data_IF_545190326198
#
_entry.id   IF_545190326198
#
_cell.length_a   1.000
_cell.length_b   1.000
_cell.length_c   1.000
_cell.angle_alpha   90.00
_cell.angle_beta   90.00
_cell.angle_gamma   90.00
#
_symmetry.space_group_name_H-M   'P 1'
#
loop_
_entity.id
_entity.type
_entity.pdbx_description
1 polymer ?
#
# COMPACT_ATOMS: atom_id res chain seq x y z
N UNK A 1 -22.81 7.72 13.09
CA UNK A 1 -21.58 8.20 13.66
C UNK A 1 -22.00 9.32 15.36
N UNK A 2 -21.80 8.81 16.50
CA UNK A 2 -21.81 9.63 17.63
C UNK A 2 -21.79 10.72 17.60
N UNK A 3 -22.38 12.19 17.81
CA UNK A 3 -22.05 13.24 17.80
C UNK A 3 -20.74 14.21 17.80
N UNK A 4 -20.09 13.44 19.38
CA UNK A 4 -19.64 13.61 20.05
C UNK A 4 -18.00 13.28 18.97
N UNK A 5 -18.04 11.79 18.39
CA UNK A 5 -16.98 11.62 17.98
C UNK A 5 -16.58 12.21 16.82
N UNK A 6 -18.10 12.57 16.16
CA UNK A 6 -17.66 13.30 14.21
C UNK A 6 -17.00 14.92 14.80
N UNK A 7 -17.52 15.62 15.85
CA UNK A 7 -17.00 17.02 16.40
C UNK A 7 -15.63 16.59 16.85
N UNK A 8 -15.12 15.79 17.73
CA UNK A 8 -13.78 15.45 17.54
C UNK A 8 -13.00 15.20 16.45
N UNK A 9 -13.20 14.72 15.75
CA UNK A 9 -12.72 14.25 14.25
C UNK A 9 -12.47 15.37 13.53
N UNK A 10 -13.55 16.20 13.05
CA UNK A 10 -13.34 17.07 12.37
C UNK A 10 -12.36 18.13 13.17
N UNK A 11 -12.19 18.35 14.08
CA UNK A 11 -11.12 18.99 15.21
C UNK A 11 -9.69 18.35 15.09
N UNK A 12 -9.74 17.07 15.02
CA UNK A 12 -8.58 16.63 15.09
C UNK A 12 -8.08 16.84 13.38
N UNK A 13 -8.69 16.72 12.14
CA UNK A 13 -8.04 16.64 11.13
C UNK A 13 -7.44 17.84 10.73
N UNK A 14 -8.15 18.71 11.08
CA UNK A 14 -7.56 20.15 10.72
C UNK A 14 -6.11 20.71 11.56
N UNK A 15 -5.90 20.25 13.04
CA UNK A 15 -5.20 20.60 14.29
C UNK A 15 -4.10 19.36 14.49
N UNK A 16 -4.21 17.94 14.11
CA UNK A 16 -3.55 16.91 14.76
C UNK A 16 -3.91 15.99 13.87
N UNK A 17 -3.94 15.88 12.50
CA UNK A 17 -4.22 15.35 11.31
C UNK A 17 -3.30 13.73 11.61
N UNK A 18 -2.16 13.45 12.29
CA UNK A 18 -2.16 12.50 12.72
C UNK A 18 -3.04 11.62 13.83
N UNK A 19 -3.18 12.09 14.42
CA UNK A 19 -4.38 11.69 14.99
C UNK A 19 -5.50 11.26 14.89
N UNK A 20 -5.97 12.00 13.88
CA UNK A 20 -7.40 11.85 13.49
C UNK A 20 -7.15 10.05 11.85
N UNK A 21 -5.87 10.35 11.85
CA UNK A 21 -5.05 9.05 10.78
C UNK A 21 -5.34 7.56 11.75
N UNK A 22 -4.99 8.27 13.08
CA UNK A 22 -4.85 6.96 13.99
C UNK A 22 -6.38 6.45 14.34
N UNK A 23 -7.14 7.42 14.75
CA UNK A 23 -8.53 7.11 14.97
C UNK A 23 -9.00 6.21 13.86
N UNK A 24 -8.86 6.76 12.08
CA UNK A 24 -9.43 6.52 11.09
C UNK A 24 -8.77 4.58 11.16
N UNK A 25 -7.69 4.68 10.96
CA UNK A 25 -7.18 3.28 10.99
C UNK A 25 -7.22 2.43 12.05
N UNK A 26 -7.56 2.77 13.16
CA UNK A 26 -8.03 2.02 14.57
C UNK A 26 -9.60 1.60 13.80
N UNK A 27 -10.27 2.22 13.50
CA UNK A 27 -11.70 1.42 13.13
C UNK A 27 -11.65 1.06 11.94
N UNK A 28 -10.77 0.41 11.06
CA UNK A 28 -10.47 -0.51 9.86
C UNK A 28 -9.64 -1.44 10.71
N UNK A 29 -9.24 -1.41 11.26
CA UNK A 29 -8.54 -2.51 12.31
C UNK A 29 -9.55 -3.41 13.02
N UNK A 30 -10.84 -2.45 13.33
CA UNK A 30 -11.74 -2.47 14.05
C UNK A 30 -12.71 -3.52 12.96
N UNK A 31 -12.79 -3.14 12.01
CA UNK A 31 -13.97 -3.66 10.59
C UNK A 31 -13.22 -4.46 10.59
N UNK A 32 -12.17 -5.01 10.11
CA UNK A 32 -11.04 -6.21 9.35
C UNK A 32 -10.93 -7.23 10.49
N UNK A 33 -11.22 -7.20 12.10
CA UNK A 33 -11.24 -7.90 13.12
C UNK A 33 -12.18 -8.65 13.50
N UNK A 34 -13.45 -7.75 13.15
CA UNK A 34 -14.81 -8.52 13.20
C UNK A 34 -15.08 -9.21 11.81
N UNK A 35 -14.41 -8.85 10.54
CA UNK A 35 -14.87 -9.59 8.90
C UNK A 35 -14.39 -10.65 9.54
N UNK A 36 -13.09 -10.86 10.12
CA UNK A 36 -12.46 -11.92 9.81
C UNK A 36 -12.88 -13.19 11.22
N UNK A 37 -13.99 -12.39 12.02
CA UNK A 37 -14.11 -13.24 13.11
C UNK A 37 -15.94 -13.45 12.50
N UNK A 38 -16.31 -12.93 11.71
CA UNK A 38 -17.38 -13.60 10.64
C UNK A 38 -17.26 -14.83 10.52
N UNK A 39 -16.03 -14.92 9.33
CA UNK A 39 -15.36 -16.30 8.88
C UNK A 39 -14.93 -17.09 9.84
N UNK A 40 -14.63 -16.81 10.62
CA UNK A 40 -14.62 -17.71 11.82
C UNK A 40 -15.67 -18.50 12.43
N UNK A 41 -17.00 -17.56 12.50
CA UNK A 41 -18.17 -17.92 13.26
C UNK A 41 -18.93 -18.84 12.23
N UNK A 42 -19.13 -18.71 10.75
CA UNK A 42 -19.69 -19.29 9.89
C UNK A 42 -18.95 -20.48 9.77
N UNK A 43 -17.52 -20.91 9.87
CA UNK A 43 -17.26 -22.13 10.55
C UNK A 43 -17.42 -22.97 11.35
N UNK A 44 -17.73 -21.99 12.27
CA UNK A 44 -18.16 -22.97 13.65
C UNK A 44 -19.55 -23.27 13.56
N UNK A 45 -20.36 -22.21 13.27
CA UNK A 45 -21.36 -22.85 12.57
C UNK A 45 -22.18 -24.10 11.92
N UNK A 46 -21.01 -24.07 11.22
CA UNK A 46 -21.37 -25.45 9.70
C UNK A 46 -21.14 -26.69 10.92
N UNK A 47 -20.57 -26.34 12.25
CA UNK A 47 -19.92 -27.53 13.01
C UNK A 47 -20.76 -28.00 14.09
N UNK A 48 -21.51 -27.29 14.55
CA UNK A 48 -22.84 -26.74 16.07
C UNK A 48 -24.19 -27.51 15.31
N UNK A 49 -23.80 -27.90 14.18
CA UNK A 49 -25.48 -28.32 13.52
C UNK A 49 -26.58 -29.03 14.29
N UNK A 50 -25.49 -30.27 14.79
CA UNK A 50 -26.25 -30.88 15.77
C UNK A 50 -26.89 -30.47 17.30
N UNK A 51 -25.85 -28.89 17.97
CA UNK A 51 -25.77 -28.63 18.89
C UNK A 51 -26.99 -27.57 18.89
N UNK A 52 -27.96 -27.89 19.36
CA UNK A 52 -28.83 -26.51 18.97
C UNK A 52 -28.58 -25.03 19.38
N UNK A 53 -28.30 -25.20 20.87
CA UNK A 53 -28.01 -24.38 21.95
C UNK A 53 -27.25 -23.15 21.33
N UNK A 54 -25.65 -23.90 20.40
CA UNK A 54 -24.31 -23.46 20.45
C UNK A 54 -25.06 -22.57 19.20
N UNK A 55 -25.43 -23.60 18.19
CA UNK A 55 -25.89 -22.91 16.76
C UNK A 55 -26.79 -21.99 17.07
N UNK A 56 -27.24 -21.47 17.85
CA UNK A 56 -28.52 -20.35 18.18
C UNK A 56 -27.48 -19.39 18.55
N UNK A 57 -26.87 -19.39 19.24
CA UNK A 57 -25.60 -18.65 19.82
C UNK A 57 -25.00 -17.93 19.09
N UNK A 58 -24.59 -18.53 17.94
CA UNK A 58 -23.22 -18.56 16.80
C UNK A 58 -24.12 -17.74 15.97
N UNK A 59 -25.51 -17.67 15.88
CA UNK A 59 -26.33 -17.33 14.66
C UNK A 59 -26.94 -15.76 14.97
N UNK A 60 -27.12 -15.58 16.62
CA UNK A 60 -27.29 -14.13 17.00
C UNK A 60 -26.04 -13.66 16.90
N UNK A 61 -24.66 -13.90 17.73
CA UNK A 61 -23.35 -13.23 17.48
C UNK A 61 -22.95 -12.92 16.01
N UNK A 62 -23.39 -13.79 15.09
CA UNK A 62 -23.20 -13.54 13.78
C UNK A 62 -23.98 -12.31 12.87
N UNK A 63 -25.38 -11.93 13.44
CA UNK A 63 -26.40 -11.02 13.13
C UNK A 63 -25.78 -9.30 13.93
N UNK A 64 -25.25 -9.55 15.28
CA UNK A 64 -24.77 -8.01 16.29
C UNK A 64 -23.32 -8.16 15.17
N UNK A 65 -22.82 -8.81 14.95
CA UNK A 65 -21.30 -8.79 14.15
C UNK A 65 -21.51 -7.86 12.61
N UNK A 66 -22.27 -8.47 12.09
CA UNK A 66 -22.89 -7.66 10.86
C UNK A 66 -23.33 -6.37 11.03
N UNK A 67 -24.10 -6.39 11.93
CA UNK A 67 -25.04 -4.85 12.28
C UNK A 67 -23.53 -3.66 12.31
N UNK A 68 -22.86 -4.55 13.44
CA UNK A 68 -21.42 -3.48 13.82
C UNK A 68 -20.70 -3.56 12.88
N UNK A 69 -20.00 -4.38 11.90
CA UNK A 69 -19.40 -3.90 10.73
C UNK A 69 -20.20 -2.89 9.73
N UNK A 70 -21.56 -3.30 9.57
CA UNK A 70 -22.59 -1.62 8.75
C UNK A 70 -22.31 -0.45 9.34
N UNK A 71 -22.36 -0.41 10.55
CA UNK A 71 -21.80 1.09 11.55
C UNK A 71 -20.68 1.22 11.50
N UNK A 72 -19.73 0.86 11.50
CA UNK A 72 -18.22 1.23 11.16
C UNK A 72 -17.61 1.32 10.17
N UNK A 73 -18.70 0.90 8.86
CA UNK A 73 -18.92 1.16 7.50
C UNK A 73 -19.45 2.69 6.93
N UNK A 74 -20.24 3.15 7.74
CA UNK A 74 -21.26 3.94 7.88
C UNK A 74 -20.23 5.08 8.38
N UNK A 75 -19.27 4.91 9.40
CA UNK A 75 -18.68 5.77 10.12
C UNK A 75 -17.43 6.07 9.58
N UNK A 76 -16.68 4.93 8.75
CA UNK A 76 -15.74 5.41 8.00
C UNK A 76 -15.73 5.94 6.71
N UNK A 77 -17.23 5.89 5.95
CA UNK A 77 -17.60 6.90 4.99
C UNK A 77 -17.98 8.13 5.62
N UNK A 78 -18.60 8.31 6.43
CA UNK A 78 -18.58 10.30 7.28
C UNK A 78 -17.29 10.77 7.66
N UNK A 79 -16.42 9.91 8.12
CA UNK A 79 -14.68 10.07 8.07
C UNK A 79 -14.05 10.63 7.00
N UNK A 80 -14.27 9.85 5.71
CA UNK A 80 -13.93 10.42 4.57
C UNK A 80 -14.32 11.66 3.81
N UNK A 81 -15.72 11.87 4.03
CA UNK A 81 -16.15 13.12 4.14
C UNK A 81 -15.67 14.23 4.22
N UNK A 82 -15.35 14.27 5.54
CA UNK A 82 -15.26 14.92 6.66
C UNK A 82 -13.80 15.28 5.54
N UNK A 83 -13.03 14.87 6.07
CA UNK A 83 -11.67 14.42 5.54
C UNK A 83 -11.26 15.46 3.99
N UNK A 84 -12.02 15.23 3.14
CA UNK A 84 -11.99 15.90 1.89
C UNK A 84 -12.70 17.45 1.68
N UNK A 85 -13.32 17.62 3.42
CA UNK A 85 -13.58 19.08 3.15
C UNK A 85 -11.83 20.22 3.36
N UNK A 86 -11.32 19.03 3.99
CA UNK A 86 -9.83 19.69 4.71
C UNK A 86 -8.67 19.83 3.41
N UNK A 87 -8.91 19.57 2.31
CA UNK A 87 -7.75 18.63 1.15
C UNK A 87 -8.25 19.71 -0.50
N UNK A 88 -9.27 20.58 -0.44
CA UNK A 88 -9.37 21.23 -1.48
C UNK A 88 -8.45 23.00 -1.42
N UNK A 89 -7.96 23.42 -0.68
CA UNK A 89 -6.91 24.57 -0.88
C UNK A 89 -5.52 24.67 -0.62
N UNK A 90 -5.02 23.91 -0.88
CA UNK A 90 -3.16 23.62 -1.16
C UNK A 90 -2.46 22.50 -2.36
N UNK A 91 -2.60 23.16 -3.39
CA UNK A 91 -2.15 21.90 -4.68
C UNK A 91 -1.90 23.10 -5.89
N UNK A 92 -1.21 24.40 -5.60
CA UNK A 92 -0.79 24.77 -6.34
C UNK A 92 0.83 25.33 -6.69
N UNK A 93 1.37 24.88 -6.60
CA UNK A 93 2.96 25.19 -7.63
C UNK A 93 3.06 23.86 -7.80
N UNK A 94 3.14 23.75 -9.52
CA UNK A 94 3.48 22.68 -9.84
C UNK A 94 4.88 23.07 -10.55
N UNK A 95 5.89 23.43 -9.56
CA UNK A 95 7.02 23.36 -10.24
C UNK A 95 8.28 21.81 -11.05
N UNK A 96 7.20 21.26 -11.97
CA UNK A 96 8.00 20.13 -12.71
C UNK A 96 9.63 20.39 -12.89
N UNK A 97 10.66 19.95 -12.36
CA UNK A 97 11.70 20.08 -13.02
C UNK A 97 11.81 19.36 -14.49
N UNK A 98 11.56 20.54 -15.55
CA UNK A 98 12.45 19.74 -16.47
C UNK A 98 13.65 18.81 -16.83
N UNK A 99 13.79 17.79 -16.79
CA UNK A 99 15.02 17.15 -17.09
C UNK A 99 15.47 17.09 -18.40
N UNK A 100 16.78 17.93 -18.12
CA UNK A 100 17.47 18.26 -18.90
C UNK A 100 17.93 17.38 -20.20
N UNK A 101 17.80 16.13 -19.90
CA UNK A 101 18.33 14.78 -20.48
C UNK A 101 16.88 13.84 -20.18
N UNK A 102 16.30 13.92 -21.47
CA UNK A 102 14.97 12.96 -21.47
C UNK A 102 15.42 12.30 -22.79
N UNK A 103 15.22 10.67 -22.66
CA UNK A 103 15.25 10.06 -23.76
C UNK A 103 13.51 9.37 -24.43
N UNK A 104 13.47 9.61 -25.09
CA UNK A 104 12.22 9.59 -25.98
C UNK A 104 11.79 7.78 -26.33
N UNK A 105 10.88 6.79 -25.65
CA UNK A 105 10.28 5.09 -25.94
C UNK A 105 9.16 5.09 -26.04
N UNK A 106 8.71 3.88 -26.85
CA UNK A 106 7.76 3.14 -27.31
C UNK A 106 7.43 2.81 -26.44
N UNK A 107 5.69 2.57 -26.14
CA UNK A 107 5.22 1.81 -24.91
C UNK A 107 5.88 0.52 -24.74
N UNK A 108 6.24 -0.20 -25.55
CA UNK A 108 6.91 -2.00 -25.69
C UNK A 108 8.36 -1.98 -25.21
N UNK A 109 8.97 -0.95 -25.44
CA UNK A 109 10.52 -0.88 -24.55
C UNK A 109 10.42 -1.24 -23.21
N UNK A 110 11.36 -1.60 -22.35
CA UNK A 110 11.38 -2.04 -21.11
C UNK A 110 11.84 -1.14 -20.38
N UNK A 111 10.83 -1.08 -19.40
CA UNK A 111 10.17 0.26 -18.38
C UNK A 111 10.85 -0.22 -16.80
N UNK A 112 11.23 -1.44 -16.98
CA UNK A 112 12.15 -2.01 -15.57
C UNK A 112 12.94 -0.76 -15.18
N UNK A 113 13.14 -0.24 -13.66
CA UNK A 113 13.78 0.48 -13.36
C UNK A 113 14.10 1.90 -13.95
N UNK A 114 13.42 2.20 -14.39
CA UNK A 114 12.95 3.88 -15.75
C UNK A 114 12.07 4.56 -14.58
N UNK A 115 12.32 5.83 -14.86
CA UNK A 115 11.05 6.87 -14.10
C UNK A 115 10.67 7.81 -15.16
N UNK A 116 9.67 8.23 -15.42
CA UNK A 116 8.91 8.56 -16.70
C UNK A 116 8.46 10.22 -16.42
N UNK A 117 9.13 11.12 -17.03
CA UNK A 117 9.37 11.98 -16.92
C UNK A 117 8.35 13.04 -18.15
N UNK A 118 7.90 12.28 -18.98
CA UNK A 118 6.94 12.93 -19.68
C UNK A 118 6.10 12.13 -20.30
N UNK A 119 4.73 12.40 -21.09
CA UNK A 119 4.04 11.25 -21.70
C UNK A 119 3.98 12.20 -23.59
N UNK A 120 3.96 11.84 -24.43
CA UNK A 120 3.87 12.50 -25.55
C UNK A 120 2.65 11.81 -26.50
N UNK A 121 1.52 12.89 -26.29
CA UNK A 121 0.33 11.69 -27.25
C UNK A 121 0.27 12.74 -28.82
N UNK A 122 0.41 12.45 -29.78
CA UNK A 122 0.67 13.02 -31.44
C UNK A 122 1.80 14.36 -31.23
N UNK A 123 1.09 15.22 -30.84
CA UNK A 123 1.70 16.65 -30.98
C UNK A 123 2.26 17.51 -29.71
N UNK A 124 1.29 16.82 -28.86
CA UNK A 124 1.39 17.16 -27.51
C UNK A 124 2.23 16.46 -26.18
N UNK A 125 2.77 17.29 -25.33
CA UNK A 125 3.64 16.72 -24.11
C UNK A 125 3.25 17.36 -23.28
N UNK A 126 3.40 16.30 -22.42
CA UNK A 126 2.68 16.37 -20.96
C UNK A 126 4.22 15.61 -20.31
N UNK A 127 4.04 16.93 -19.26
CA UNK A 127 5.26 16.41 -18.02
C UNK A 127 4.70 15.77 -16.73
N UNK A 128 5.02 14.73 -16.44
CA UNK A 128 4.65 13.62 -15.14
C UNK A 128 6.18 13.37 -14.24
N UNK A 129 5.32 13.31 -13.25
CA UNK A 129 6.31 12.88 -11.96
C UNK A 129 6.70 11.84 -11.89
N UNK A 130 6.21 10.82 -12.42
CA UNK A 130 6.19 9.22 -12.00
C UNK A 130 5.10 8.49 -12.88
N UNK A 131 4.85 7.23 -13.44
CA UNK A 131 4.54 6.46 -14.26
C UNK A 131 2.62 6.28 -13.63
N UNK A 132 2.88 6.73 -12.66
CA UNK A 132 1.36 7.20 -12.63
C UNK A 132 0.26 8.41 -12.60
N UNK A 133 0.99 9.45 -12.73
CA UNK A 133 0.58 10.58 -13.24
C UNK A 133 0.20 9.93 -14.96
N UNK A 134 1.29 9.64 -15.14
CA UNK A 134 1.58 9.34 -16.97
C UNK A 134 0.45 8.37 -17.52
N UNK A 135 0.15 7.75 -16.39
CA UNK A 135 -1.23 6.57 -16.72
C UNK A 135 -2.45 7.26 -16.73
N UNK A 136 -2.59 8.69 -15.51
CA UNK A 136 -3.91 9.32 -15.51
C UNK A 136 -3.64 10.38 -16.37
N UNK A 137 -2.59 10.94 -17.01
CA UNK A 137 -2.90 11.74 -18.28
C UNK A 137 -3.22 10.96 -19.32
N UNK A 138 -3.03 9.84 -19.73
CA UNK A 138 -3.59 9.04 -20.68
C UNK A 138 -4.82 8.75 -20.42
N UNK A 139 -5.40 8.12 -19.46
CA UNK A 139 -6.82 8.52 -19.11
C UNK A 139 -7.28 9.77 -19.60
N UNK A 140 -6.88 10.83 -18.82
CA UNK A 140 -7.47 12.18 -19.18
C UNK A 140 -8.02 12.53 -20.56
N UNK A 141 -7.04 12.28 -21.23
CA UNK A 141 -6.47 12.04 -22.86
C UNK A 141 -7.61 11.01 -23.45
N UNK A 142 -7.92 10.14 -23.20
CA UNK A 142 -8.33 9.07 -23.43
C UNK A 142 -10.29 9.57 -23.62
N UNK A 143 -10.82 10.14 -22.42
CA UNK A 143 -12.11 10.44 -21.77
C UNK A 143 -12.50 11.82 -22.39
N UNK A 144 -11.67 12.56 -22.72
CA UNK A 144 -11.60 14.00 -23.93
C UNK A 144 -11.90 13.93 -25.20
N UNK A 145 -11.08 12.69 -25.65
CA UNK A 145 -11.12 12.56 -26.95
C UNK A 145 -12.27 11.59 -26.67
N UNK A 146 -13.14 10.53 -26.29
CA UNK A 146 -14.35 10.20 -26.56
C UNK A 146 -15.00 9.62 -25.60
N UNK A 147 -15.57 10.61 -24.86
CA UNK A 147 -16.34 10.05 -23.62
C UNK A 147 -16.99 8.69 -23.80
N UNK A 148 -17.81 8.83 -24.50
CA UNK A 148 -19.02 7.83 -24.98
C UNK A 148 -18.20 6.04 -25.36
N UNK A 149 -17.12 5.78 -25.53
CA UNK A 149 -16.43 5.14 -25.67
C UNK A 149 -15.24 4.56 -25.07
N UNK A 150 -14.99 5.73 -24.09
CA UNK A 150 -14.65 5.24 -22.36
C UNK A 150 -15.53 4.79 -21.56
N UNK A 151 -16.98 5.54 -21.68
CA UNK A 151 -17.38 4.53 -20.47
C UNK A 151 -18.10 3.76 -21.38
N UNK A 152 -18.42 3.19 -22.60
CA UNK A 152 -18.54 1.38 -22.71
C UNK A 152 -17.13 0.52 -22.66
N UNK A 153 -16.21 1.18 -22.53
CA UNK A 153 -14.62 0.71 -22.12
C UNK A 153 -14.56 0.16 -20.35
N UNK A 154 -15.65 0.64 -19.52
CA UNK A 154 -15.75 0.61 -17.61
C UNK A 154 -16.30 -0.92 -17.47
N UNK A 155 -16.97 -1.46 -19.10
CA UNK A 155 -17.63 -2.76 -18.94
C UNK A 155 -16.72 -3.83 -19.45
N UNK A 156 -15.21 -3.27 -20.11
CA UNK A 156 -14.59 -4.48 -20.27
C UNK A 156 -13.87 -5.51 -19.52
N UNK A 157 -13.72 -6.58 -20.05
CA UNK A 157 -13.16 -7.46 -19.26
C UNK A 157 -11.46 -7.21 -18.55
N UNK A 158 -10.80 -6.41 -19.42
CA UNK A 158 -9.64 -5.98 -18.75
C UNK A 158 -9.38 -5.13 -17.86
N UNK A 159 -10.96 -4.10 -17.67
CA UNK A 159 -11.28 -3.54 -16.80
C UNK A 159 -11.43 -3.87 -15.16
N UNK A 160 -12.63 -5.15 -15.82
CA UNK A 160 -13.12 -5.38 -14.46
C UNK A 160 -12.12 -6.83 -14.12
N UNK A 161 -11.53 -7.34 -14.36
CA UNK A 161 -10.99 -8.49 -14.46
C UNK A 161 -10.00 -8.82 -13.17
N UNK A 162 -9.95 -7.73 -12.46
CA UNK A 162 -8.97 -7.51 -11.30
C UNK A 162 -9.96 -7.41 -9.97
N UNK A 163 -9.47 -7.72 -8.94
CA UNK A 163 -10.29 -7.88 -7.66
C UNK A 163 -10.43 -6.17 -7.42
N UNK A 164 -9.79 -5.28 -7.71
CA UNK A 164 -10.38 -4.03 -7.52
C UNK A 164 -9.84 -3.58 -9.25
N UNK A 165 -11.41 -3.38 -9.77
CA UNK A 165 -11.74 -2.82 -11.22
C UNK A 165 -10.55 -1.48 -11.63
N UNK A 166 -10.13 -1.02 -12.11
CA UNK A 166 -8.70 -0.67 -12.72
C UNK A 166 -10.00 0.56 -13.65
N UNK A 167 -10.52 0.90 -13.74
CA UNK A 167 -12.02 2.16 -13.98
C UNK A 167 -12.99 1.67 -12.88
N UNK A 168 -13.62 2.73 -12.01
CA UNK A 168 -14.95 2.94 -11.30
C UNK A 168 -15.34 3.82 -11.15
N UNK A 169 -16.87 4.12 -11.19
CA UNK A 169 -17.15 5.42 -10.69
C UNK A 169 -17.80 5.25 -9.33
N UNK A 170 -17.06 4.48 -8.55
CA UNK A 170 -16.77 4.92 -7.10
C UNK A 170 -15.42 4.50 -6.74
N UNK A 171 -14.80 5.68 -5.62
CA UNK A 171 -13.59 5.60 -5.08
C UNK A 171 -13.82 4.95 -4.00
N UNK A 172 -13.05 3.40 -4.03
CA UNK A 172 -13.03 3.06 -2.74
C UNK A 172 -12.04 2.86 -1.86
N UNK A 173 -10.84 3.89 -2.44
CA UNK A 173 -9.81 4.13 -1.47
C UNK A 173 -8.71 5.04 -2.15
N UNK A 174 -7.77 5.63 -1.58
CA UNK A 174 -6.84 6.71 -1.73
C UNK A 174 -6.61 6.07 -3.11
N UNK A 175 -6.26 4.82 -3.18
CA UNK A 175 -5.54 4.60 -4.61
C UNK A 175 -6.50 5.25 -5.95
N UNK A 176 -7.62 5.03 -5.76
CA UNK A 176 -8.68 5.62 -6.92
C UNK A 176 -8.11 6.76 -7.16
N UNK A 177 -8.01 7.25 -8.24
CA UNK A 177 -7.31 8.94 -8.77
C UNK A 177 -8.87 9.38 -9.77
N UNK A 178 -9.25 10.04 -9.47
CA UNK A 178 -10.28 10.83 -10.67
C UNK A 178 -9.70 11.32 -11.82
N UNK A 179 -10.52 10.82 -13.03
CA UNK A 179 -10.05 11.22 -13.85
C UNK A 179 -10.76 12.33 -14.58
N UNK A 180 -9.83 13.65 -14.45
CA UNK A 180 -10.69 14.97 -14.83
C UNK A 180 -11.82 15.41 -13.92
N UNK A 181 -12.43 16.07 -14.55
CA UNK A 181 -14.27 16.43 -13.94
C UNK A 181 -15.30 15.46 -14.10
N UNK A 182 -14.70 14.02 -14.08
CA UNK A 182 -15.78 13.26 -13.67
C UNK A 182 -15.96 12.31 -13.19
N UNK A 183 -17.09 11.57 -12.72
CA UNK A 183 -17.16 10.76 -11.78
C UNK A 183 -16.41 9.13 -11.80
N UNK A 184 -15.36 9.17 -12.77
CA UNK A 184 -14.79 8.21 -13.23
C UNK A 184 -13.35 8.21 -12.43
N UNK A 185 -13.66 6.85 -11.64
CA UNK A 185 -11.75 6.83 -10.86
C UNK A 185 -10.63 5.69 -11.39
N UNK A 186 -9.77 5.98 -11.68
CA UNK A 186 -8.89 5.62 -11.83
C UNK A 186 -8.16 4.35 -11.28
N UNK A 187 -8.02 3.40 -10.90
CA UNK A 187 -6.47 2.56 -9.88
C UNK A 187 -5.49 2.73 -10.09
N UNK A 188 -4.46 3.13 -9.24
CA UNK A 188 -3.35 3.77 -9.49
C UNK A 188 -2.25 2.65 -8.68
N UNK A 189 -2.50 1.52 -8.07
CA UNK A 189 -1.47 0.74 -7.29
C UNK A 189 -1.71 -0.44 -8.38
N UNK A 190 -0.79 -0.23 -9.43
CA UNK A 190 -0.39 -1.38 -10.17
C UNK A 190 1.29 -1.34 -10.65
N UNK A 191 1.65 -2.60 -11.16
CA UNK A 191 3.06 -2.36 -11.33
C UNK A 191 3.26 -1.51 -12.97
N UNK A 192 4.67 -0.95 -13.20
CA UNK A 192 4.64 -0.33 -13.89
C UNK A 192 4.44 -1.32 -15.51
N UNK A 193 4.64 -2.82 -15.55
CA UNK A 193 4.20 -3.62 -16.27
C UNK A 193 2.56 -3.23 -16.68
N UNK A 194 1.93 -3.45 -15.56
CA UNK A 194 0.41 -3.77 -15.75
C UNK A 194 -0.07 -1.84 -16.20
N UNK A 195 0.11 -1.46 -16.08
CA UNK A 195 0.34 0.18 -15.99
C UNK A 195 -0.03 0.26 -17.81
N UNK A 196 1.76 -0.26 -18.65
CA UNK A 196 1.49 -0.28 -19.77
C UNK A 196 1.09 -1.39 -20.27
N UNK A 197 0.73 -2.51 -20.07
CA UNK A 197 -0.66 -3.20 -20.15
C UNK A 197 -1.77 -2.57 -20.26
N UNK A 198 -2.16 -2.19 -19.34
CA UNK A 198 -3.51 -1.32 -19.67
C UNK A 198 -3.58 -0.18 -20.28
N UNK A 199 -2.71 0.65 -20.67
CA UNK A 199 -2.26 1.45 -21.59
C UNK A 199 -2.42 0.94 -22.93
N UNK A 200 -1.91 -0.20 -23.11
CA UNK A 200 -2.18 -0.80 -24.31
C UNK A 200 -3.29 -1.49 -25.07
N UNK A 201 -4.02 -2.02 -23.84
CA UNK A 201 -5.33 -2.45 -24.12
C UNK A 201 -6.15 -1.18 -24.02
N UNK A 202 -5.86 0.05 -23.30
CA UNK A 202 -7.02 1.22 -23.77
C UNK A 202 -6.82 1.75 -25.00
N UNK A 203 -5.60 2.07 -25.89
CA UNK A 203 -5.30 2.57 -27.33
C UNK A 203 -5.71 1.54 -28.02
N UNK A 204 -5.68 0.05 -27.80
CA UNK A 204 -6.43 -0.94 -28.79
C UNK A 204 -7.89 -0.85 -28.86
N UNK A 205 -8.67 -0.67 -27.83
CA UNK A 205 -9.98 -0.62 -27.81
C UNK A 205 -10.50 0.81 -28.26
N UNK A 206 -9.50 1.80 -28.10
CA UNK A 206 -10.12 2.88 -28.81
C UNK A 206 -9.38 2.83 -30.70
N UNK A 207 -8.63 2.03 -30.99
CA UNK A 207 -8.52 2.20 -32.31
C UNK A 207 -6.78 2.90 -32.44
N UNK A 208 -6.44 3.68 -31.50
CA UNK A 208 -5.60 4.17 -31.60
C UNK A 208 -4.12 3.12 -31.53
N UNK A 209 -2.80 3.75 -32.75
CA UNK A 209 -1.59 3.35 -32.36
C UNK A 209 -0.92 3.55 -31.30
N UNK A 210 -0.14 2.42 -31.00
CA UNK A 210 0.34 1.97 -29.91
C UNK A 210 1.92 3.35 -29.63
N UNK A 211 2.05 3.40 -31.33
CA UNK A 211 2.97 4.57 -31.80
C UNK A 211 2.60 5.62 -31.59
N UNK A 212 1.54 6.12 -31.74
CA UNK A 212 1.30 7.78 -31.26
C UNK A 212 1.11 8.03 -29.69
N UNK A 213 1.31 6.89 -28.62
CA UNK A 213 1.94 7.42 -27.70
C UNK A 213 3.27 6.59 -27.07
N UNK A 214 3.75 8.15 -26.67
CA UNK A 214 5.58 7.67 -26.68
C UNK A 214 5.51 8.08 -24.91
N UNK A 215 6.60 7.87 -24.46
CA UNK A 215 6.90 8.32 -22.97
C UNK A 215 8.39 8.70 -23.06
N UNK A 216 8.43 9.64 -22.66
CA UNK A 216 9.66 10.54 -21.96
C UNK A 216 10.09 9.81 -20.71
N UNK A 217 11.16 9.17 -20.42
CA UNK A 217 12.13 8.59 -19.44
C UNK A 217 13.49 9.51 -19.43
N UNK A 218 13.62 9.61 -18.13
CA UNK A 218 15.01 10.54 -17.35
C UNK A 218 15.80 9.63 -17.70
N UNK A 219 16.78 10.49 -18.65
CA UNK A 219 18.30 9.12 -19.01
C UNK A 219 19.25 9.39 -17.93
N UNK A 220 19.24 10.32 -16.78
CA UNK A 220 20.34 10.57 -15.63
C UNK A 220 19.35 9.68 -14.90
N UNK A 221 18.54 8.65 -14.80
CA UNK A 221 17.54 8.08 -14.02
C UNK A 221 18.72 6.87 -13.96
N UNK A 222 19.57 6.86 -12.63
CA UNK A 222 20.41 5.47 -12.36
C UNK A 222 19.99 4.92 -11.19
N UNK A 223 19.51 3.58 -10.84
CA UNK A 223 18.48 3.02 -10.20
C UNK A 223 19.78 2.97 -8.48
N UNK A 224 21.07 2.72 -9.27
CA UNK A 224 21.88 2.76 -8.39
C UNK A 224 22.79 3.77 -7.69
N UNK A 225 21.95 5.51 -8.23
CA UNK A 225 22.76 6.61 -7.32
C UNK A 225 21.52 6.98 -6.72
N UNK A 226 20.23 5.83 -6.74
CA UNK A 226 19.75 6.06 -5.11
C UNK A 226 20.38 5.41 -4.07
N UNK A 227 21.14 4.16 -4.07
CA UNK A 227 22.19 3.92 -2.72
C UNK A 227 23.22 4.63 -2.79
N UNK A 228 23.62 5.59 -3.81
CA UNK A 228 25.17 6.38 -3.67
C UNK A 228 24.49 7.98 -2.73
N UNK A 229 23.17 8.38 -3.35
CA UNK A 229 22.23 9.82 -3.18
C UNK A 229 22.36 9.23 -1.40
N UNK A 230 21.82 7.99 -1.04
CA UNK A 230 22.32 7.82 0.86
C UNK A 230 23.47 7.55 1.49
N UNK A 231 24.37 8.11 1.07
CA UNK A 231 25.61 8.00 1.85
C UNK A 231 26.08 9.79 0.91
N UNK A 232 26.29 10.33 2.26
CA UNK A 232 26.99 11.91 2.53
C UNK A 232 25.73 12.83 2.27
N UNK A 233 25.13 12.74 3.20
CA UNK A 233 24.87 14.21 3.63
C UNK A 233 25.52 13.96 5.82
N UNK A 234 26.15 14.56 5.50
CA UNK A 234 26.85 14.23 7.02
C UNK A 234 26.03 15.86 8.04
N UNK A 235 24.77 15.31 7.99
CA UNK A 235 23.58 15.89 9.23
C UNK A 235 23.01 15.22 9.30
N UNK A 236 23.15 14.11 10.46
CA UNK A 236 22.08 13.04 10.86
C UNK A 236 20.88 14.15 11.07
N UNK A 237 19.78 13.39 10.40
CA UNK A 237 18.18 13.68 11.07
C UNK A 237 17.86 12.97 12.39
N UNK A 238 17.80 13.70 13.23
CA UNK A 238 17.00 13.07 14.63
C UNK A 238 16.47 12.21 13.89
N UNK A 239 16.41 11.13 14.95
CA UNK A 239 15.49 9.88 15.37
C UNK A 239 13.49 9.66 14.75
N UNK A 240 13.72 11.26 14.99
CA UNK A 240 12.12 11.22 14.82
C UNK A 240 11.56 10.80 13.78
N UNK A 241 12.16 11.62 12.65
CA UNK A 241 11.67 11.76 11.26
C UNK A 241 11.99 10.23 10.11
N UNK A 242 12.45 9.82 10.35
CA UNK A 242 12.43 8.10 9.81
C UNK A 242 11.55 7.43 9.96
N UNK A 243 10.54 7.10 8.78
CA UNK A 243 9.73 5.43 9.02
C UNK A 243 10.22 4.77 9.96
N UNK A 244 9.30 4.04 10.40
CA UNK A 244 9.68 2.88 11.53
C UNK A 244 10.04 1.57 10.60
N UNK A 245 9.93 1.10 9.52
CA UNK A 245 9.93 0.09 8.38
C UNK A 245 11.92 0.49 8.01
N UNK A 246 11.98 1.58 7.85
CA UNK A 246 13.29 1.89 7.79
C UNK A 246 14.03 2.10 8.46
N UNK A 247 13.77 2.51 9.37
CA UNK A 247 14.59 2.88 10.87
C UNK A 247 15.17 0.67 11.50
N UNK A 248 14.02 -0.18 11.52
CA UNK A 248 13.86 -1.69 11.63
C UNK A 248 14.75 -1.90 10.72
N UNK A 249 14.51 -2.12 9.60
CA UNK A 249 16.00 -2.40 8.85
C UNK A 249 17.31 -1.65 8.73
N UNK A 250 16.99 -0.44 8.92
CA UNK A 250 18.67 0.35 9.00
C UNK A 250 19.51 -0.46 10.61
N UNK A 251 18.84 -0.45 11.70
CA UNK A 251 19.00 -1.02 12.72
C UNK A 251 19.17 -2.86 12.58
N UNK A 252 18.36 -3.69 12.47
CA UNK A 252 19.12 -4.84 12.11
C UNK A 252 20.00 -5.05 10.87
N UNK A 253 20.34 -4.66 10.10
CA UNK A 253 21.50 -4.62 8.99
C UNK A 253 22.95 -3.71 10.35
N UNK A 254 22.51 -3.12 10.96
CA UNK A 254 23.82 -2.94 11.80
C UNK A 254 24.05 -3.78 12.77
N UNK A 255 23.29 -4.77 13.39
CA UNK A 255 23.75 -5.45 14.31
C UNK A 255 23.84 -6.41 13.51
N UNK A 256 23.59 -6.99 12.07
CA UNK A 256 24.25 -8.08 11.51
C UNK A 256 25.67 -7.62 10.74
N UNK A 257 25.95 -6.54 10.23
CA UNK A 257 26.99 -5.89 10.46
C UNK A 257 27.94 -6.12 11.34
N UNK A 258 27.40 -6.00 12.74
CA UNK A 258 28.06 -6.20 14.09
C UNK A 258 28.49 -7.04 14.47
N UNK A 259 28.20 -8.33 13.65
CA UNK A 259 28.38 -9.78 14.17
C UNK A 259 27.44 -10.03 15.51
N UNK A 260 26.29 -9.26 15.52
CA UNK A 260 25.87 -9.46 16.77
C UNK A 260 24.68 -10.63 17.35
N UNK A 261 25.51 -11.57 18.01
CA UNK A 261 24.66 -12.73 18.33
C UNK A 261 23.58 -12.69 19.61
N UNK A 262 22.20 -13.02 19.00
CA UNK A 262 21.21 -13.49 20.10
C UNK A 262 21.52 -14.57 20.79
N UNK A 263 20.76 -14.52 21.95
CA UNK A 263 20.78 -15.97 22.77
C UNK A 263 19.70 -16.55 22.11
N UNK A 264 19.62 -18.41 22.39
CA UNK A 264 18.45 -19.13 21.82
C UNK A 264 17.66 -18.36 22.53
N UNK A 265 17.34 -18.19 23.59
CA UNK A 265 15.71 -17.38 23.92
C UNK A 265 15.43 -16.56 23.30
N UNK A 266 16.08 -15.21 22.69
CA UNK A 266 15.94 -14.54 22.16
C UNK A 266 15.51 -14.90 20.93
N UNK A 267 16.39 -15.78 20.40
CA UNK A 267 15.94 -16.21 18.57
C UNK A 267 14.63 -16.87 18.78
N UNK A 268 13.97 -17.62 19.52
CA UNK A 268 13.13 -18.31 20.02
C UNK A 268 11.70 -17.15 20.09
N UNK A 269 11.91 -15.89 20.73
CA UNK A 269 11.10 -14.85 21.06
C UNK A 269 10.61 -14.57 19.90
N UNK A 270 11.68 -14.06 18.70
CA UNK A 270 11.52 -13.22 17.71
C UNK A 270 11.02 -14.08 16.63
N UNK A 271 11.10 -15.56 16.89
CA UNK A 271 10.58 -16.28 16.11
C UNK A 271 8.85 -16.80 16.33
N UNK A 272 8.59 -16.19 17.63
CA UNK A 272 7.17 -16.99 17.96
C UNK A 272 6.15 -15.18 17.76
N UNK A 273 5.34 -15.51 17.16
CA UNK A 273 4.00 -14.50 16.99
C UNK A 273 4.03 -14.08 18.20
N UNK A 274 3.59 -14.88 19.36
CA UNK A 274 2.59 -14.38 20.86
C UNK A 274 4.16 -13.75 21.50
N UNK A 275 4.74 -13.94 21.46
CA UNK A 275 6.26 -13.20 22.07
C UNK A 275 6.42 -11.80 21.25
N UNK A 276 6.65 -11.84 19.78
CA UNK A 276 6.87 -10.62 19.17
C UNK A 276 6.25 -9.73 19.83
N UNK A 277 4.43 -10.04 19.75
CA UNK A 277 3.83 -9.48 20.08
C UNK A 277 3.82 -8.46 21.35
N UNK A 278 4.32 -9.38 22.40
CA UNK A 278 4.72 -8.65 23.79
C UNK A 278 5.47 -8.38 23.44
N UNK A 279 6.73 -8.22 22.34
CA UNK A 279 7.97 -7.58 22.93
C UNK A 279 7.93 -5.81 22.28
N UNK A 280 7.75 -6.23 20.78
CA UNK A 280 7.55 -5.40 20.29
C UNK A 280 6.07 -4.86 19.43
N UNK A 281 4.64 -5.29 20.22
CA UNK A 281 3.81 -5.17 19.48
C UNK A 281 3.12 -5.40 18.26
N UNK A 282 3.53 -6.27 17.25
CA UNK A 282 3.35 -7.04 16.20
C UNK A 282 3.19 -8.50 16.42
N UNK A 283 2.01 -8.26 15.63
CA UNK A 283 1.00 -9.99 15.72
C UNK A 283 1.60 -10.80 14.80
N UNK A 284 2.70 -10.79 14.36
CA UNK A 284 3.64 -12.22 13.76
C UNK A 284 4.68 -12.23 14.06
N UNK A 285 5.72 -13.11 14.35
CA UNK A 285 7.07 -13.08 14.30
C UNK A 285 8.10 -12.51 13.70
N UNK A 286 8.55 -11.51 14.42
CA UNK A 286 9.73 -10.63 14.00
C UNK A 286 10.41 -11.22 12.87
N UNK A 287 11.08 -12.55 12.84
CA UNK A 287 11.96 -13.47 12.46
C UNK A 287 11.11 -14.78 12.07
N UNK A 288 11.71 -15.05 10.30
CA UNK A 288 11.02 -15.93 9.57
C UNK A 288 12.47 -17.11 9.42
N UNK A 289 12.68 -18.18 9.98
CA UNK A 289 14.18 -19.04 9.19
C UNK A 289 13.76 -19.04 7.86
N UNK A 290 14.73 -18.82 7.35
CA UNK A 290 14.89 -18.47 5.93
C UNK A 290 15.09 -20.46 5.32
N UNK A 291 13.96 -21.22 4.29
CA UNK A 291 14.48 -22.07 3.62
C UNK A 291 15.34 -22.20 2.76
N UNK A 292 16.63 -22.50 2.45
CA UNK A 292 17.32 -22.66 1.23
C UNK A 292 16.90 -23.53 0.27
N UNK A 293 15.88 -24.76 0.24
CA UNK A 293 15.18 -25.01 -0.12
C UNK A 293 14.20 -24.83 -1.00
N UNK A 294 13.59 -23.59 -1.01
CA UNK A 294 12.07 -22.37 -1.00
C UNK A 294 12.74 -21.43 -2.06
N UNK A 295 11.59 -21.22 -3.18
CA UNK A 295 11.65 -20.03 -3.48
C UNK A 295 11.67 -18.57 -3.07
N UNK A 296 12.47 -17.38 -2.51
CA UNK A 296 12.16 -16.50 -1.46
C UNK A 296 11.03 -15.66 -1.89
N UNK A 297 10.70 -15.89 -3.29
CA UNK A 297 9.30 -15.55 -3.93
C UNK A 297 7.96 -15.98 -3.43
N UNK A 298 8.53 -17.31 -2.80
CA UNK A 298 7.31 -17.75 -2.13
C UNK A 298 7.25 -17.84 -0.47
N UNK A 299 8.26 -17.68 -0.24
CA UNK A 299 8.45 -17.49 1.50
C UNK A 299 8.19 -15.95 2.02
N UNK A 300 7.73 -16.41 3.16
CA UNK A 300 6.93 -15.12 3.84
C UNK A 300 6.03 -14.33 3.51
N UNK A 301 5.22 -15.30 2.49
CA UNK A 301 3.85 -15.05 1.36
C UNK A 301 2.89 -15.84 2.60
N UNK A 302 1.33 -14.81 2.59
CA UNK A 302 0.60 -15.53 3.49
C UNK A 302 -0.09 -16.26 2.47
N UNK A 303 -1.25 -17.55 2.57
CA UNK A 303 -2.14 -18.23 2.26
C UNK A 303 -2.77 -17.72 0.62
N UNK A 304 -3.07 -16.35 0.84
CA UNK A 304 -4.04 -15.23 0.32
C UNK A 304 -2.64 -14.87 -0.82
N UNK A 305 -1.59 -14.98 -1.11
CA UNK A 305 -0.64 -14.46 -1.63
C UNK A 305 -0.11 -12.86 -1.33
N UNK A 306 -0.48 -12.53 -0.02
CA UNK A 306 -0.42 -11.23 0.20
C UNK A 306 1.31 -11.04 1.01
N UNK A 307 2.51 -10.58 0.95
CA UNK A 307 3.90 -10.75 1.30
C UNK A 307 3.42 -10.21 2.94
N UNK A 308 4.27 -11.14 4.38
CA UNK A 308 4.53 -10.17 5.24
C UNK A 308 5.80 -10.36 5.54
N UNK A 309 6.81 -10.48 5.01
CA UNK A 309 8.28 -10.39 5.50
C UNK A 309 8.98 -9.67 4.19
N UNK A 310 9.75 -8.98 4.30
CA UNK A 310 10.61 -8.56 3.49
C UNK A 310 11.62 -9.76 2.31
N UNK A 311 12.37 -9.00 1.23
CA UNK A 311 12.96 -10.49 0.26
C UNK A 311 14.45 -9.96 1.18
N UNK A 312 14.64 -9.57 1.47
CA UNK A 312 16.09 -9.64 2.32
C UNK A 312 16.25 -10.71 3.30
N UNK A 313 17.15 -10.99 3.26
CA UNK A 313 17.83 -12.06 3.92
C UNK A 313 18.78 -11.16 5.02
N UNK A 314 18.39 -11.62 6.85
CA UNK A 314 19.60 -11.49 7.33
C UNK A 314 20.07 -12.59 7.94
N UNK A 315 21.38 -12.34 8.11
CA UNK A 315 22.35 -13.30 9.26
C UNK A 315 22.60 -13.13 10.34
N UNK A 316 21.99 -14.27 11.50
CA UNK A 316 22.04 -14.15 12.62
C UNK A 316 22.76 -15.44 13.32
N UNK A 317 23.48 -15.71 14.44
CA UNK A 317 23.82 -16.34 14.61
C UNK A 317 24.28 -17.96 13.59
N UNK A 318 24.95 -17.42 12.19
CA UNK A 318 25.42 -18.32 11.21
C UNK A 318 23.78 -18.65 10.74
N UNK A 319 22.84 -18.35 11.29
CA UNK A 319 21.17 -18.87 10.70
C UNK A 319 20.96 -18.00 9.76
N UNK A 320 19.75 -18.45 8.48
CA UNK A 320 19.35 -17.16 7.42
C UNK A 320 17.71 -16.96 7.97
N UNK A 321 17.49 -15.48 8.09
CA UNK A 321 16.34 -15.38 8.90
C UNK A 321 15.65 -14.49 7.29
N UNK A 322 14.15 -14.12 7.31
CA UNK A 322 13.64 -12.73 7.26
C UNK A 322 12.66 -12.04 7.61
N UNK A 323 12.69 -11.16 7.76
CA UNK A 323 12.04 -9.87 8.75
C UNK A 323 10.55 -9.51 8.23
N UNK A 324 9.31 -9.13 9.19
CA UNK A 324 8.52 -9.00 9.08
C UNK A 324 8.66 -8.05 8.51
N UNK A 325 7.26 -7.44 7.37
CA UNK A 325 7.71 -5.99 6.84
C UNK A 325 6.12 -5.49 7.40
N UNK A 326 5.74 -5.78 8.39
CA UNK A 326 4.33 -5.33 9.26
C UNK A 326 4.77 -4.42 10.23
N UNK A 327 5.33 -3.30 9.84
CA UNK A 327 5.86 -2.15 10.85
C UNK A 327 4.79 -1.02 10.41
N UNK A 328 4.52 -0.50 11.70
CA UNK A 328 3.48 0.45 11.91
C UNK A 328 4.07 1.73 13.18
N UNK A 329 4.02 2.49 12.79
CA UNK A 329 5.03 4.04 13.99
C UNK A 329 4.43 3.34 15.40
N UNK A 330 3.20 3.33 15.75
CA UNK A 330 2.81 2.21 17.21
C UNK A 330 3.85 1.33 17.24
N UNK A 331 4.61 0.60 16.73
CA UNK A 331 5.64 -0.17 16.99
C UNK A 331 6.77 0.59 17.42
N UNK A 332 7.43 1.81 16.82
CA UNK A 332 8.23 2.30 17.23
C UNK A 332 8.88 2.54 18.65
N UNK A 333 7.93 2.43 19.92
CA UNK A 333 8.30 2.72 20.85
C UNK A 333 8.96 1.32 21.52
N UNK A 334 8.17 0.48 21.32
CA UNK A 334 8.49 -1.07 21.73
C UNK A 334 9.66 -1.78 21.06
N UNK A 335 9.93 -1.16 19.81
CA UNK A 335 11.20 -1.68 19.33
C UNK A 335 12.84 -0.99 19.38
N UNK A 336 11.97 0.02 19.21
CA UNK A 336 13.30 0.79 20.07
C UNK A 336 13.84 0.49 21.64
N UNK A 337 12.67 0.41 22.47
CA UNK A 337 12.99 0.01 23.70
C UNK A 337 13.61 -1.15 24.30
N UNK A 338 13.32 -2.19 23.23
CA UNK A 338 14.06 -3.51 23.04
C UNK A 338 15.21 -3.41 22.09
N UNK A 339 15.67 -2.72 21.15
CA UNK A 339 17.05 -2.39 20.60
C UNK A 339 17.56 -1.88 21.30
N UNK A 340 17.63 -1.34 22.11
CA UNK A 340 18.38 -0.34 23.17
C UNK A 340 18.40 -1.11 24.69
N UNK A 341 17.79 -2.27 24.67
CA UNK A 341 18.44 -3.05 25.70
C UNK A 341 19.18 -4.69 25.37
N UNK A 342 19.43 -4.43 23.76
CA UNK A 342 20.64 -5.50 23.33
C UNK A 342 21.37 -4.98 23.64
N UNK A 343 22.30 -5.54 24.37
CA UNK A 343 23.34 -4.80 25.00
C UNK A 343 25.02 -5.53 24.12
#
# INVERSE_FOLDING_TARGET
MSKNLKVLYEYLCENHPETSNDIFYGLELVQSTIGDSVVQMKKDMHKAVDDGENYDKISEMLKISKLLLSSIDDYLKDLIEMENQFTDENDDEDNSDVADNEKICLLTDDYTYVKVSSVIIGKQKYYVKNFTKALLVICNYLYEYNKDTFIKMLDTPFVKSHLNPYLSYNNYSNYYKQIGNSNIYMWSNLSNTDKLTFITNMLQFFGISTEDVRLGIRADYNPQKRDVKKKRDVNAPTTSDMKIGALVKSKMRLLEQKNYTFSDEMITALTSKELSKQIIGINVAMLLPYDDKKDISLQGVTSKGVRRYWKDVFYFNGNKYLITSQWYDNNREGFEKWYKGLK
#
